data_IF_711119015400
#
_entry.id   IF_711119015400
#
_cell.length_a   1.000
_cell.length_b   1.000
_cell.length_c   1.000
_cell.angle_alpha   90.00
_cell.angle_beta   90.00
_cell.angle_gamma   90.00
#
_symmetry.space_group_name_H-M   'P 1'
#
loop_
_entity.id
_entity.type
_entity.pdbx_description
1 polymer ?
#
# COMPACT_ATOMS: atom_id res chain seq x y z
N UNK A 1 12.03 15.87 61.27
CA UNK A 1 10.57 15.20 60.29
C UNK A 1 10.11 15.88 58.95
N UNK A 2 10.68 16.78 58.59
CA UNK A 2 10.24 17.79 57.69
C UNK A 2 10.17 17.75 55.93
N UNK A 3 11.34 16.94 55.94
CA UNK A 3 12.30 16.65 54.55
C UNK A 3 10.99 15.73 53.52
N UNK A 4 10.79 15.10 54.00
CA UNK A 4 10.31 13.62 53.22
C UNK A 4 8.78 14.12 52.38
N UNK A 5 7.94 14.92 53.16
CA UNK A 5 7.03 15.68 52.76
C UNK A 5 7.27 16.19 51.35
N UNK A 6 7.93 17.29 51.40
CA UNK A 6 8.16 17.87 49.90
C UNK A 6 8.59 16.72 48.70
N UNK A 7 9.34 15.89 49.15
CA UNK A 7 9.89 15.06 47.64
C UNK A 7 8.41 14.36 47.43
N UNK A 8 7.45 13.99 48.19
CA UNK A 8 6.39 13.14 47.52
C UNK A 8 4.98 14.03 46.78
N UNK A 9 5.34 15.01 46.85
CA UNK A 9 5.14 16.27 46.28
C UNK A 9 5.59 16.36 45.04
N UNK A 10 7.06 16.28 45.05
CA UNK A 10 7.61 16.60 43.19
C UNK A 10 7.47 15.46 42.71
N UNK A 11 7.60 14.14 43.16
CA UNK A 11 7.35 12.68 42.37
C UNK A 11 6.25 12.69 41.45
N UNK A 12 5.01 13.50 41.95
CA UNK A 12 3.89 13.58 41.02
C UNK A 12 3.66 14.29 40.01
N UNK A 13 3.78 15.51 39.82
CA UNK A 13 4.10 15.80 38.38
C UNK A 13 4.96 15.31 37.53
N UNK A 14 6.05 14.81 38.16
CA UNK A 14 7.45 13.92 37.48
C UNK A 14 6.75 12.60 36.56
N UNK A 15 5.96 11.98 37.15
CA UNK A 15 5.09 10.68 36.74
C UNK A 15 4.26 11.38 35.97
N UNK A 16 3.25 12.39 35.96
CA UNK A 16 2.49 12.84 34.97
C UNK A 16 3.02 13.65 33.85
N UNK A 17 4.07 14.08 33.81
CA UNK A 17 5.33 14.28 32.85
C UNK A 17 5.29 12.98 31.53
N UNK A 18 5.86 11.88 32.34
CA UNK A 18 6.22 10.41 31.86
C UNK A 18 4.98 9.99 31.11
N UNK A 19 3.82 10.15 31.69
CA UNK A 19 2.46 9.58 31.02
C UNK A 19 2.34 10.04 29.74
N UNK A 20 2.80 11.70 29.56
CA UNK A 20 2.16 12.84 28.67
C UNK A 20 3.42 12.42 26.99
N UNK A 21 4.43 11.69 27.47
CA UNK A 21 5.32 11.16 26.57
C UNK A 21 4.66 9.95 25.34
N UNK A 22 3.86 9.53 25.91
CA UNK A 22 3.37 8.42 24.92
C UNK A 22 2.14 9.08 23.62
N UNK A 23 1.95 9.77 23.43
CA UNK A 23 1.43 10.54 22.23
C UNK A 23 1.72 10.96 21.23
N UNK A 24 2.33 9.57 20.55
CA UNK A 24 2.14 9.67 18.67
C UNK A 24 2.74 8.62 18.30
N UNK A 25 2.10 7.28 18.26
CA UNK A 25 2.27 6.51 17.37
C UNK A 25 2.35 7.48 16.27
N UNK A 26 3.43 7.59 14.94
CA UNK A 26 3.10 7.83 13.61
C UNK A 26 2.75 7.34 13.31
N UNK A 27 1.50 6.80 12.71
CA UNK A 27 1.26 5.87 11.71
C UNK A 27 1.63 6.44 10.56
N UNK A 28 2.54 5.07 9.97
CA UNK A 28 3.28 5.02 8.27
C UNK A 28 2.08 4.35 7.71
N UNK A 29 1.44 5.56 6.81
CA UNK A 29 0.95 4.89 5.22
C UNK A 29 1.48 4.88 4.36
N UNK A 30 2.35 3.74 4.17
CA UNK A 30 3.10 2.92 2.76
C UNK A 30 2.43 1.83 2.49
N UNK A 31 2.66 2.10 0.60
CA UNK A 31 2.61 0.73 0.41
C UNK A 31 4.03 0.13 -0.45
N UNK A 32 3.85 -0.97 -0.30
CA UNK A 32 4.86 -1.39 -1.35
C UNK A 32 4.14 -2.30 -2.66
N UNK A 33 4.64 -2.00 -3.85
CA UNK A 33 3.84 -2.60 -5.09
C UNK A 33 5.36 -3.11 -5.91
N UNK A 34 5.63 -4.23 -6.20
CA UNK A 34 6.32 -4.92 -6.49
C UNK A 34 6.09 -5.34 -8.57
N UNK A 35 6.26 -4.91 -9.67
CA UNK A 35 6.16 -5.30 -10.52
C UNK A 35 7.34 -5.48 -11.13
N UNK A 36 6.96 -7.32 -11.79
CA UNK A 36 8.22 -7.84 -12.52
C UNK A 36 7.76 -8.78 -13.41
N UNK A 37 8.51 -8.37 -14.59
CA UNK A 37 8.68 -9.95 -16.02
C UNK A 37 8.49 -10.81 -15.57
N UNK A 38 8.16 -12.07 -15.58
CA UNK A 38 8.24 -13.40 -16.14
C UNK A 38 8.64 -13.64 -17.45
N UNK A 39 9.32 -14.26 -17.65
CA UNK A 39 10.02 -14.70 -19.45
C UNK A 39 8.93 -15.93 -19.36
N UNK A 40 8.58 -16.84 -18.82
CA UNK A 40 8.10 -17.69 -18.20
C UNK A 40 7.08 -18.14 -18.69
N UNK A 41 5.63 -17.03 -17.91
CA UNK A 41 4.60 -16.27 -18.18
C UNK A 41 4.20 -15.59 -19.38
N UNK A 42 5.08 -14.76 -19.76
CA UNK A 42 5.39 -13.68 -20.64
C UNK A 42 4.14 -12.56 -20.06
N UNK A 43 4.32 -12.52 -19.25
CA UNK A 43 3.49 -11.93 -18.15
C UNK A 43 4.07 -10.36 -17.48
N UNK A 44 3.53 -9.12 -16.57
CA UNK A 44 4.20 -8.69 -15.69
C UNK A 44 3.51 -9.12 -14.71
N UNK A 45 4.16 -9.70 -13.48
CA UNK A 45 3.78 -10.13 -12.29
C UNK A 45 3.55 -9.08 -11.20
N UNK A 46 2.66 -8.89 -11.19
CA UNK A 46 2.52 -7.62 -9.93
C UNK A 46 2.19 -8.05 -8.11
N UNK A 47 2.59 -7.64 -7.71
CA UNK A 47 2.15 -7.35 -5.77
C UNK A 47 1.98 -6.35 -5.02
N UNK A 48 1.10 -6.29 -4.19
CA UNK A 48 0.48 -4.99 -3.94
C UNK A 48 0.71 -5.02 -1.87
N UNK A 49 1.31 -4.83 -1.86
CA UNK A 49 1.67 -5.09 0.06
C UNK A 49 1.21 -3.72 0.51
N UNK A 50 -0.19 -4.04 1.23
CA UNK A 50 -1.37 -2.99 1.85
C UNK A 50 -1.55 -3.14 3.33
N UNK A 51 -1.10 -2.73 4.09
CA UNK A 51 -1.95 -2.72 5.93
C UNK A 51 -3.20 -3.26 5.53
N UNK A 52 -3.22 -4.39 6.18
CA UNK A 52 -5.14 -4.29 6.52
C UNK A 52 -5.93 -3.86 7.30
N UNK A 53 -5.57 -3.15 8.11
CA UNK A 53 -6.06 -1.94 9.03
C UNK A 53 -6.33 -0.81 8.46
N UNK A 54 -5.46 -0.47 7.22
CA UNK A 54 -6.09 0.83 6.10
C UNK A 54 -6.53 0.12 5.04
N UNK A 55 -6.86 -0.96 4.91
CA UNK A 55 -8.15 -1.47 4.01
C UNK A 55 -9.05 -1.94 4.52
N UNK A 56 -9.17 -2.03 5.59
CA UNK A 56 -10.69 -1.72 6.38
C UNK A 56 -10.86 -0.79 6.51
N UNK A 57 -10.17 0.08 6.71
CA UNK A 57 -10.72 1.65 6.73
C UNK A 57 -11.22 2.22 5.68
N UNK A 58 -10.56 1.80 4.56
CA UNK A 58 -10.65 1.84 3.43
C UNK A 58 -12.41 1.06 3.04
N UNK A 59 -12.25 0.71 2.99
CA UNK A 59 -13.73 -0.41 2.75
C UNK A 59 -14.65 0.27 3.61
N UNK A 60 -14.33 0.69 4.52
CA UNK A 60 -15.76 1.44 5.71
C UNK A 60 -16.00 3.07 4.81
N UNK A 61 -14.94 3.37 4.92
CA UNK A 61 -15.21 4.79 4.70
C UNK A 61 -15.52 5.27 2.94
N UNK A 62 -15.12 4.38 2.24
CA UNK A 62 -15.34 4.91 0.62
C UNK A 62 -16.81 3.42 -0.13
N UNK A 63 -17.03 2.47 0.70
CA UNK A 63 -18.03 1.82 0.09
C UNK A 63 -18.98 1.08 1.61
N UNK A 64 -18.91 1.87 2.55
CA UNK A 64 -19.81 1.45 3.29
C UNK A 64 -19.96 -0.53 4.37
N UNK A 65 -18.95 -1.09 3.95
CA UNK A 65 -18.41 -1.93 3.60
C UNK A 65 -17.68 -2.14 5.35
N UNK A 66 -17.93 -3.66 6.11
CA UNK A 66 -17.43 -3.87 7.46
C UNK A 66 -16.30 -5.02 6.79
N UNK A 67 -15.26 -4.89 5.84
CA UNK A 67 -15.00 -5.88 5.61
C UNK A 67 -14.33 -7.41 6.59
N UNK A 68 -13.64 -6.79 7.32
CA UNK A 68 -13.21 -7.74 8.52
C UNK A 68 -11.72 -8.26 7.84
N UNK A 69 -11.42 -7.91 6.98
CA UNK A 69 -10.23 -8.71 6.19
C UNK A 69 -9.12 -9.32 7.37
N UNK A 70 -8.80 -10.49 6.77
CA UNK A 70 -7.84 -11.38 7.25
C UNK A 70 -8.50 -12.27 8.75
N UNK A 71 -9.99 -12.42 8.86
CA UNK A 71 -10.93 -12.81 10.32
C UNK A 71 -11.18 -13.77 9.48
N UNK A 72 -12.20 -14.97 10.13
CA UNK A 72 -12.95 -15.48 9.64
C UNK A 72 -14.51 -14.71 9.29
N UNK A 73 -14.81 -13.76 9.73
CA UNK A 73 -16.23 -12.75 9.49
C UNK A 73 -15.69 -12.28 8.02
N UNK A 74 -14.75 -12.50 7.17
CA UNK A 74 -14.32 -11.72 6.07
C UNK A 74 -15.04 -11.41 4.82
N UNK A 75 -15.44 -10.15 5.20
CA UNK A 75 -16.86 -9.96 3.80
C UNK A 75 -16.64 -10.61 2.79
N UNK A 76 -17.79 -11.23 1.89
CA UNK A 76 -17.57 -12.15 0.57
C UNK A 76 -17.25 -11.14 -0.52
N UNK A 77 -17.70 -9.75 -0.08
CA UNK A 77 -17.95 -8.76 -1.05
C UNK A 77 -15.86 -7.91 -1.33
N UNK A 78 -15.07 -7.96 -0.38
CA UNK A 78 -14.23 -7.87 0.00
C UNK A 78 -13.08 -8.20 -1.29
N UNK A 79 -13.31 -8.95 -1.87
CA UNK A 79 -12.23 -8.79 -3.41
C UNK A 79 -12.53 -8.30 -4.70
N UNK A 80 -14.30 -8.11 -4.34
CA UNK A 80 -14.95 -7.12 -5.58
C UNK A 80 -14.37 -5.59 -5.37
N UNK A 81 -14.97 -5.58 -4.24
CA UNK A 81 -14.50 -4.18 -3.91
C UNK A 81 -12.95 -3.53 -4.35
N UNK A 82 -11.82 -4.45 -3.60
CA UNK A 82 -10.57 -4.46 -3.55
C UNK A 82 -10.34 -4.34 -5.34
N UNK A 83 -10.49 -5.31 -6.08
CA UNK A 83 -10.22 -5.07 -7.32
C UNK A 83 -10.85 -3.98 -8.47
N UNK A 84 -12.27 -3.37 -8.01
CA UNK A 84 -12.53 -2.34 -8.05
C UNK A 84 -11.74 -1.14 -8.02
N UNK A 85 -11.42 -0.81 -6.75
CA UNK A 85 -10.77 0.26 -5.74
C UNK A 85 -9.26 -0.06 -7.04
N UNK A 86 -8.74 -0.96 -6.56
CA UNK A 86 -7.40 -1.30 -8.23
C UNK A 86 -7.79 -0.67 -8.99
N UNK A 87 -8.60 -1.26 -10.06
CA UNK A 87 -8.66 -0.42 -11.31
C UNK A 87 -9.24 1.32 -11.42
N UNK A 88 -9.08 1.37 -9.95
CA UNK A 88 -9.68 3.12 -10.48
C UNK A 88 -8.25 3.95 -9.77
N UNK A 89 -7.52 3.06 -9.40
CA UNK A 89 -6.27 4.07 -8.68
C UNK A 89 -5.00 3.64 -9.00
N UNK A 90 -4.93 2.60 -9.34
CA UNK A 90 -3.54 1.78 -10.15
C UNK A 90 -3.81 1.48 -11.60
N UNK A 91 -2.61 2.46 -12.18
CA UNK A 91 -2.72 2.11 -13.45
C UNK A 91 -1.01 1.80 -14.47
N UNK A 92 -1.44 1.03 -15.26
CA UNK A 92 -0.16 0.36 -15.74
C UNK A 92 -0.29 0.79 -17.20
N UNK A 93 0.99 1.70 -17.78
CA UNK A 93 1.52 1.57 -19.45
C UNK A 93 2.30 1.61 -19.73
N UNK A 94 2.18 0.96 -21.25
CA UNK A 94 3.31 -0.18 -22.12
C UNK A 94 3.12 1.16 -22.89
N UNK A 95 4.58 1.37 -23.33
CA UNK A 95 4.96 2.43 -24.61
C UNK A 95 3.88 3.33 -24.57
N UNK A 96 3.30 3.79 -23.22
CA UNK A 96 2.52 5.24 -23.00
C UNK A 96 1.04 4.83 -23.53
N UNK A 97 0.70 3.33 -23.20
CA UNK A 97 -0.81 2.93 -23.79
C UNK A 97 -0.89 2.43 -22.79
N UNK A 98 -2.19 2.65 -22.04
CA UNK A 98 -2.80 1.95 -20.52
C UNK A 98 -3.06 0.19 -21.29
N UNK A 99 -2.49 -0.74 -20.56
CA UNK A 99 -2.94 -2.06 -20.18
C UNK A 99 -3.61 -2.54 -19.23
N UNK A 100 -4.66 -3.90 -19.85
CA UNK A 100 -5.33 -4.03 -18.96
C UNK A 100 -4.52 -5.18 -17.81
N UNK A 101 -4.73 -5.26 -16.48
CA UNK A 101 -4.39 -6.57 -15.54
C UNK A 101 -5.39 -7.20 -15.07
N UNK A 102 -5.64 -8.05 -14.73
CA UNK A 102 -6.37 -9.34 -14.15
C UNK A 102 -5.64 -9.08 -12.69
N UNK A 103 -7.01 -8.79 -11.78
CA UNK A 103 -7.14 -8.98 -10.21
C UNK A 103 -7.03 -10.70 -9.67
N UNK A 104 -5.88 -11.58 -9.38
CA UNK A 104 -6.16 -12.47 -9.29
C UNK A 104 -6.73 -13.31 -7.63
N UNK A 105 -6.24 -12.17 -6.73
CA UNK A 105 -6.79 -12.54 -5.52
C UNK A 105 -5.67 -11.88 -4.50
N UNK A 106 -5.91 -12.25 -3.22
CA UNK A 106 -5.02 -11.59 -2.03
C UNK A 106 -5.04 -12.94 -1.22
N UNK A 107 -3.71 -12.32 -0.45
CA UNK A 107 -3.60 -13.48 1.32
C UNK A 107 -3.17 -12.44 1.69
N UNK A 108 -2.61 -13.08 3.24
CA UNK A 108 -2.45 -12.11 4.38
C UNK A 108 -1.53 -12.43 4.74
N UNK A 109 -0.77 -11.54 5.19
CA UNK A 109 0.77 -12.25 5.51
C UNK A 109 1.34 -11.16 7.10
N UNK A 110 0.73 -11.71 8.37
CA UNK A 110 1.07 -10.79 9.15
C UNK A 110 -0.06 -9.85 9.73
N UNK A 111 0.42 -8.41 9.48
CA UNK A 111 -0.75 -7.48 9.18
C UNK A 111 -0.95 -7.27 8.05
N UNK A 112 -0.04 -7.64 6.87
CA UNK A 112 -0.16 -7.10 5.16
C UNK A 112 -0.92 -7.85 4.42
N UNK A 113 -2.00 -7.00 3.63
CA UNK A 113 -2.64 -8.28 2.47
C UNK A 113 -1.65 -7.82 1.17
N UNK A 114 -1.42 -8.74 0.37
CA UNK A 114 -0.94 -9.02 -0.59
C UNK A 114 -1.32 -9.62 -1.78
N UNK A 115 -2.11 -8.23 -2.32
CA UNK A 115 -2.90 -8.54 -3.54
C UNK A 115 -2.10 -8.34 -4.77
N UNK A 116 -2.37 -9.71 -5.77
CA UNK A 116 -1.84 -10.07 -6.58
C UNK A 116 -2.41 -9.81 -8.16
N UNK A 117 -1.83 -9.57 -9.03
CA UNK A 117 -2.49 -8.66 -10.44
C UNK A 117 -1.25 -9.51 -11.58
N UNK A 118 -2.37 -9.38 -12.63
CA UNK A 118 -1.47 -9.76 -13.58
C UNK A 118 -1.38 -9.38 -15.25
N UNK A 119 -0.29 -9.02 -15.68
CA UNK A 119 -0.63 -8.45 -17.71
C UNK A 119 -0.17 -9.28 -18.37
N UNK A 120 -1.24 -10.19 -18.54
CA UNK A 120 -0.58 -11.22 -19.47
C UNK A 120 0.05 -10.94 -20.99
N UNK A 121 0.51 -11.47 -21.71
CA UNK A 121 0.81 -11.77 -23.06
C UNK A 121 1.57 -11.18 -23.54
N UNK A 122 2.65 -10.44 -23.00
CA UNK A 122 3.59 -9.11 -23.12
C UNK A 122 4.96 -9.93 -23.96
N UNK A 123 5.05 -9.48 -25.16
CA UNK A 123 6.10 -9.69 -25.46
C UNK A 123 7.43 -8.92 -25.78
N UNK A 124 8.13 -9.50 -24.65
CA UNK A 124 9.21 -8.02 -24.21
C UNK A 124 10.12 -7.48 -25.12
N UNK A 125 9.87 -8.10 -26.38
CA UNK A 125 10.80 -7.14 -27.39
C UNK A 125 10.27 -5.76 -28.05
N UNK A 126 9.03 -5.62 -27.57
CA UNK A 126 7.71 -4.70 -27.67
C UNK A 126 7.59 -4.14 -26.68
N UNK A 127 8.75 -3.98 -25.23
CA UNK A 127 8.41 -2.64 -24.48
C UNK A 127 9.40 -2.23 -24.45
N UNK A 128 9.26 -0.92 -24.56
CA UNK A 128 10.13 0.17 -24.88
C UNK A 128 10.09 1.20 -23.43
N UNK A 129 9.05 1.15 -22.66
CA UNK A 129 8.61 1.93 -21.33
C UNK A 129 7.46 1.54 -20.72
N UNK A 130 7.68 1.18 -19.51
CA UNK A 130 6.67 0.90 -18.58
C UNK A 130 6.50 2.37 -17.79
N UNK A 131 5.38 2.94 -17.48
CA UNK A 131 5.03 3.81 -16.27
C UNK A 131 3.95 2.63 -15.55
N UNK A 132 4.18 3.31 -14.32
CA UNK A 132 2.97 3.03 -13.14
C UNK A 132 2.48 4.43 -12.25
N UNK A 133 1.17 4.97 -12.63
CA UNK A 133 0.57 5.56 -11.42
C UNK A 133 -0.16 4.69 -10.93
N UNK A 134 0.22 5.44 -9.02
CA UNK A 134 -0.42 4.79 -7.99
C UNK A 134 -0.58 5.92 -7.28
N UNK A 135 -2.26 5.72 -6.59
CA UNK A 135 -3.26 6.59 -6.04
C UNK A 135 -3.64 5.94 -4.73
N UNK A 136 -3.31 4.42 -5.00
CA UNK A 136 -3.80 3.61 -3.52
C UNK A 136 -3.70 4.23 -2.16
N UNK A 137 -4.45 4.76 -1.73
CA UNK A 137 -4.77 5.17 -0.34
C UNK A 137 -4.60 6.75 0.04
N UNK A 138 -4.44 7.19 -1.14
CA UNK A 138 -4.12 8.62 -1.10
C UNK A 138 -5.39 9.38 -1.29
N UNK A 139 -6.60 8.93 -1.16
CA UNK A 139 -7.64 9.68 -1.25
C UNK A 139 -8.25 9.30 0.40
N UNK A 140 -7.31 8.66 0.86
CA UNK A 140 -8.00 8.47 2.52
C UNK A 140 -6.89 9.19 3.54
N UNK A 141 -5.56 9.14 2.91
CA UNK A 141 -4.56 9.46 3.91
C UNK A 141 -3.65 10.55 3.43
N UNK A 142 -3.46 11.91 3.08
CA UNK A 142 -2.83 12.20 2.75
C UNK A 142 -0.73 12.80 2.77
N UNK A 143 -0.94 11.94 3.78
CA UNK A 143 0.71 11.04 3.80
C UNK A 143 1.07 9.98 3.31
N UNK A 144 0.14 9.03 2.71
CA UNK A 144 0.22 8.19 1.72
C UNK A 144 1.37 8.23 0.70
N UNK A 145 2.24 6.80 1.23
CA UNK A 145 3.23 6.93 0.08
C UNK A 145 3.30 5.62 -0.55
N UNK A 146 3.28 5.36 -1.79
CA UNK A 146 3.50 4.28 -2.56
C UNK A 146 5.21 4.05 -3.01
N UNK A 147 5.29 3.23 -2.53
CA UNK A 147 6.85 2.38 -3.17
C UNK A 147 6.79 1.66 -4.32
N UNK A 148 7.41 1.83 -5.58
CA UNK A 148 6.88 0.95 -6.63
C UNK A 148 8.49 0.34 -7.47
N UNK A 149 8.43 -0.75 -7.28
CA UNK A 149 9.94 -1.22 -7.59
C UNK A 149 9.16 -1.92 -9.49
N UNK A 150 9.81 -1.54 -10.53
CA UNK A 150 9.82 -2.23 -11.46
C UNK A 150 10.78 -2.58 -12.15
N UNK A 151 10.98 -4.21 -12.83
CA UNK A 151 11.94 -4.91 -12.93
C UNK A 151 11.63 -5.30 -14.61
N UNK A 152 12.23 -4.68 -15.38
CA UNK A 152 12.46 -6.53 -16.34
C UNK A 152 13.30 -5.93 -17.37
N UNK A 153 14.15 -6.90 -18.14
CA UNK A 153 15.08 -6.82 -19.10
C UNK A 153 16.18 -6.81 -18.76
N UNK A 154 16.81 -6.76 -16.90
CA UNK A 154 17.84 -6.69 -16.56
C UNK A 154 17.93 -5.13 -15.48
N UNK A 155 17.14 -4.42 -16.04
CA UNK A 155 16.33 -2.63 -15.66
C UNK A 155 15.71 -3.09 -14.15
N UNK A 156 16.11 -2.36 -13.51
CA UNK A 156 15.38 -1.92 -12.12
C UNK A 156 15.18 -0.57 -11.73
N UNK A 157 14.06 -0.18 -11.30
CA UNK A 157 13.97 1.11 -11.37
C UNK A 157 12.71 0.79 -9.94
N UNK A 158 12.76 2.14 -8.58
CA UNK A 158 12.30 2.26 -7.48
C UNK A 158 11.45 3.92 -7.77
N UNK A 159 10.07 4.24 -7.39
CA UNK A 159 9.28 5.17 -7.03
C UNK A 159 9.17 5.53 -5.66
N UNK A 160 8.98 6.48 -5.23
CA UNK A 160 7.90 7.24 -4.26
C UNK A 160 7.25 7.76 -4.84
N UNK A 161 5.46 7.30 -5.05
CA UNK A 161 4.93 8.05 -5.19
C UNK A 161 3.87 8.11 -4.19
N UNK A 162 2.98 9.56 -4.61
CA UNK A 162 2.42 10.32 -3.30
C UNK A 162 1.12 11.42 -3.97
N UNK A 163 0.18 11.72 -2.93
CA UNK A 163 -0.25 12.80 -3.93
C UNK A 163 -0.19 13.95 -4.49
N UNK A 164 -0.46 13.93 -5.68
CA UNK A 164 -0.27 15.09 -6.57
C UNK A 164 1.43 14.68 -7.21
N UNK A 165 2.04 13.44 -7.24
CA UNK A 165 3.02 13.27 -8.31
C UNK A 165 3.68 11.15 -7.94
N UNK A 166 1.78 11.21 -8.64
CA UNK A 166 1.63 9.91 -8.55
C UNK A 166 1.95 8.53 -9.71
N UNK A 167 2.82 9.68 -10.60
CA UNK A 167 3.34 8.42 -11.90
C UNK A 167 4.85 8.34 -11.77
N UNK A 168 5.67 6.80 -12.09
CA UNK A 168 6.80 6.68 -12.24
C UNK A 168 6.74 6.30 -13.56
N UNK A 169 7.87 6.41 -14.28
CA UNK A 169 8.51 5.76 -15.54
C UNK A 169 10.00 4.92 -15.83
N UNK A 170 9.65 4.17 -16.09
CA UNK A 170 10.96 3.10 -17.06
C UNK A 170 11.80 3.38 -17.94
N UNK A 171 12.12 3.70 -18.97
CA UNK A 171 12.07 3.56 -19.82
C UNK A 171 13.49 2.31 -20.21
N UNK A 172 13.99 1.89 -21.56
CA UNK A 172 15.10 1.28 -22.09
C UNK A 172 16.18 2.05 -22.64
#
# INVERSE_FOLDING_TARGET
MMRMKKAKHMLLPLAMVLFLSFTSVHKFYVSVTNMVYSEEDKAFQITSRIFIDDLDDLMEERYGIKSQLATPDESKLADEYLEKYFRAKFMVEINGKPVKYNFLGKRYDTDVAICYLEIPNINLSDVKSVSVQNEILTDLFDEQQNVVHVKWAGHKKSFVLIKGNNKGMLNL
#
